data_IF_157843743086
#
_entry.id   IF_157843743086
#
_cell.length_a   1.000
_cell.length_b   1.000
_cell.length_c   1.000
_cell.angle_alpha   90.00
_cell.angle_beta   90.00
_cell.angle_gamma   90.00
#
_symmetry.space_group_name_H-M   'P 1'
#
loop_
_entity.id
_entity.type
_entity.pdbx_description
1 polymer ?
#
# COMPACT_ATOMS: atom_id res chain seq x y z
N UNK A 1 21.99 12.38 -0.84
CA UNK A 1 21.03 11.44 -1.33
C UNK A 1 21.62 9.86 -2.20
N UNK A 2 21.76 8.65 -1.73
CA UNK A 2 22.01 7.50 -2.67
C UNK A 2 20.94 7.11 -4.06
N UNK A 3 21.58 7.45 -5.02
CA UNK A 3 20.56 7.09 -6.11
C UNK A 3 20.26 5.27 -6.03
N UNK A 4 19.04 5.07 -6.06
CA UNK A 4 18.38 3.91 -6.41
C UNK A 4 18.14 3.49 -8.31
N UNK A 5 17.80 2.13 -8.69
CA UNK A 5 17.45 1.81 -9.85
C UNK A 5 16.06 2.26 -9.49
N UNK A 6 15.68 2.79 -10.86
CA UNK A 6 14.28 3.16 -11.18
C UNK A 6 14.06 2.92 -12.49
N UNK A 7 12.98 1.77 -12.85
CA UNK A 7 12.57 1.38 -13.77
C UNK A 7 11.84 2.32 -15.16
N UNK A 8 11.81 3.21 -15.24
CA UNK A 8 11.35 4.24 -16.10
C UNK A 8 10.53 3.61 -17.18
N UNK A 9 10.89 2.93 -17.81
CA UNK A 9 10.49 2.27 -19.24
C UNK A 9 9.46 1.10 -18.79
N UNK A 10 9.10 0.41 -17.27
CA UNK A 10 7.56 -0.12 -17.38
C UNK A 10 6.90 0.79 -16.07
N UNK A 11 7.26 1.81 -15.58
CA UNK A 11 6.45 2.69 -14.78
C UNK A 11 5.55 3.73 -15.52
N UNK A 12 5.80 3.61 -16.94
CA UNK A 12 4.78 4.46 -17.51
C UNK A 12 4.33 5.99 -16.87
N UNK A 13 5.35 6.37 -15.88
CA UNK A 13 5.31 7.50 -15.77
C UNK A 13 5.22 9.23 -15.87
N UNK A 14 5.36 10.14 -15.27
CA UNK A 14 5.84 11.31 -15.65
C UNK A 14 7.71 11.62 -16.22
N UNK A 15 7.90 12.07 -16.68
CA UNK A 15 9.14 12.30 -17.10
C UNK A 15 10.05 12.86 -15.88
N UNK A 16 10.72 12.54 -15.98
CA UNK A 16 12.08 12.75 -14.24
C UNK A 16 11.60 12.00 -13.26
N UNK A 17 11.04 11.12 -13.28
CA UNK A 17 10.76 10.08 -12.32
C UNK A 17 11.72 9.52 -11.52
N UNK A 18 12.35 8.91 -10.60
CA UNK A 18 13.68 8.99 -9.96
C UNK A 18 13.69 8.04 -8.41
N UNK A 19 14.35 7.01 -8.57
CA UNK A 19 14.80 6.65 -6.68
C UNK A 19 15.72 6.61 -6.09
N UNK A 20 15.66 6.74 -4.55
CA UNK A 20 16.64 6.83 -3.97
C UNK A 20 16.22 5.48 -2.96
N UNK A 21 18.01 5.43 -2.77
CA UNK A 21 18.09 4.30 -0.71
C UNK A 21 17.85 5.15 0.09
N UNK A 22 16.98 4.67 0.78
CA UNK A 22 16.80 5.09 2.19
C UNK A 22 17.38 4.24 3.10
N UNK A 23 18.17 4.34 4.67
CA UNK A 23 18.12 3.36 5.34
C UNK A 23 17.19 4.06 6.90
N UNK A 24 16.65 3.11 6.90
CA UNK A 24 16.17 3.59 8.49
C UNK A 24 16.83 2.89 10.10
N UNK A 25 15.91 3.49 10.69
CA UNK A 25 16.41 3.53 11.81
C UNK A 25 17.16 2.30 12.74
N UNK A 26 16.58 1.77 12.20
CA UNK A 26 17.12 -0.03 12.45
C UNK A 26 18.01 -0.62 11.52
N UNK A 27 18.60 -0.19 10.32
CA UNK A 27 19.81 -0.14 9.55
C UNK A 27 19.62 -1.51 8.53
N UNK A 28 18.12 -1.14 8.14
CA UNK A 28 17.28 -2.13 6.83
C UNK A 28 17.59 -0.62 5.77
N UNK A 29 17.54 -0.86 4.65
CA UNK A 29 17.95 -0.01 3.38
C UNK A 29 16.34 -0.57 2.60
N UNK A 30 15.81 0.96 2.34
CA UNK A 30 14.58 0.76 1.13
C UNK A 30 14.34 1.97 0.51
N UNK A 31 14.07 1.04 -0.55
CA UNK A 31 13.30 2.38 -1.62
C UNK A 31 12.01 3.48 -1.92
N UNK A 32 12.76 4.60 -2.07
CA UNK A 32 11.54 5.83 -2.35
C UNK A 32 11.92 6.35 -3.73
N UNK A 33 10.81 5.88 -4.47
CA UNK A 33 10.49 6.64 -5.96
C UNK A 33 9.41 8.20 -5.61
N UNK A 34 9.86 8.96 -6.40
CA UNK A 34 9.38 10.25 -6.73
C UNK A 34 9.12 10.35 -7.84
N UNK A 35 7.94 11.69 -7.93
CA UNK A 35 7.80 12.54 -8.99
C UNK A 35 7.37 14.10 -8.82
N UNK A 36 7.93 14.49 -9.46
CA UNK A 36 8.58 15.92 -8.29
C UNK A 36 7.68 17.13 -9.49
N UNK A 37 7.37 18.58 -9.54
CA UNK A 37 7.11 18.81 -10.01
C UNK A 37 5.15 20.05 -9.59
N UNK A 38 4.85 19.09 -8.98
CA UNK A 38 3.47 19.50 -8.39
C UNK A 38 3.64 20.43 -7.81
N UNK A 39 2.97 21.73 -7.31
CA UNK A 39 2.95 22.86 -6.33
C UNK A 39 1.90 22.79 -5.60
N UNK A 40 1.08 22.28 -5.33
CA UNK A 40 -0.14 22.27 -4.28
C UNK A 40 0.02 21.56 -3.01
N UNK A 41 0.95 20.63 -3.27
CA UNK A 41 1.80 19.99 -2.20
C UNK A 41 2.36 18.06 -2.92
N UNK A 42 2.32 17.67 -1.26
CA UNK A 42 2.99 16.24 -1.73
C UNK A 42 2.06 15.31 -1.51
N UNK A 43 1.92 14.00 -2.13
CA UNK A 43 1.78 13.04 -1.88
C UNK A 43 2.57 12.05 -1.18
N UNK A 44 2.21 11.39 0.06
CA UNK A 44 2.76 10.08 0.72
C UNK A 44 2.57 9.00 -0.02
N UNK A 45 2.69 8.22 -0.60
CA UNK A 45 1.87 7.52 -1.68
C UNK A 45 2.53 6.00 -0.87
N UNK A 46 1.65 5.41 0.45
CA UNK A 46 2.28 4.11 1.05
C UNK A 46 1.23 2.94 0.01
N UNK A 47 1.89 1.89 -0.44
CA UNK A 47 1.58 0.72 -1.57
C UNK A 47 1.24 0.18 -0.63
N UNK A 48 0.69 -0.96 -1.38
CA UNK A 48 -0.45 -2.57 -0.77
C UNK A 48 0.94 -3.86 -0.52
N UNK A 49 0.42 -4.42 -0.36
CA UNK A 49 1.33 -6.22 -0.36
C UNK A 49 1.76 -6.57 -1.75
N UNK A 50 3.05 -6.77 -1.86
CA UNK A 50 3.24 -7.36 -3.21
C UNK A 50 3.66 -6.52 -4.14
N UNK A 51 3.26 -5.23 -3.58
CA UNK A 51 3.94 -3.51 -4.77
C UNK A 51 5.15 -2.84 -4.58
N UNK A 52 5.27 -2.48 -5.54
CA UNK A 52 6.50 -1.82 -5.64
C UNK A 52 6.36 -0.31 -6.37
N UNK A 53 7.41 0.35 -6.53
CA UNK A 53 7.44 1.93 -6.60
C UNK A 53 6.57 2.04 -7.75
N UNK A 54 7.32 1.55 -9.11
CA UNK A 54 6.89 1.40 -10.57
C UNK A 54 5.33 1.04 -10.50
N UNK A 55 4.63 0.13 -9.83
CA UNK A 55 3.40 0.15 -10.17
C UNK A 55 2.31 1.54 -10.22
N UNK A 56 3.13 2.62 -9.73
CA UNK A 56 2.53 3.79 -9.44
C UNK A 56 2.82 4.98 -10.43
N UNK A 57 3.41 4.74 -11.35
CA UNK A 57 4.10 5.53 -12.57
C UNK A 57 2.60 6.27 -13.07
N UNK A 58 1.64 5.43 -13.68
CA UNK A 58 0.43 6.08 -14.23
C UNK A 58 -0.51 6.54 -13.21
N UNK A 59 -0.56 6.57 -11.97
CA UNK A 59 -0.83 7.40 -10.42
C UNK A 59 -0.54 8.52 -10.29
N UNK A 60 1.02 8.33 -10.59
CA UNK A 60 1.77 9.48 -10.32
C UNK A 60 1.41 10.45 -11.74
N UNK A 61 1.13 10.41 -12.89
CA UNK A 61 0.75 10.99 -13.72
C UNK A 61 -0.36 11.79 -13.71
N UNK A 62 -1.30 11.14 -13.22
CA UNK A 62 -2.85 11.43 -12.54
C UNK A 62 -3.11 12.49 -11.74
N UNK A 63 -2.04 12.14 -10.86
CA UNK A 63 -1.53 13.10 -9.64
C UNK A 63 -0.74 14.38 -10.25
N UNK A 64 0.35 14.19 -10.97
CA UNK A 64 1.18 15.46 -11.01
C UNK A 64 0.16 16.39 -12.25
N UNK A 65 -0.52 16.17 -12.86
CA UNK A 65 -1.58 16.62 -13.78
C UNK A 65 -2.55 17.36 -12.85
N UNK A 66 -2.76 16.94 -11.68
CA UNK A 66 -3.66 17.76 -10.91
C UNK A 66 -3.01 18.81 -9.64
N UNK A 67 -1.84 18.88 -10.04
CA UNK A 67 -0.40 19.82 -9.22
C UNK A 67 -0.21 19.10 -8.27
N UNK A 68 0.01 17.98 -7.60
CA UNK A 68 0.71 17.39 -6.56
C UNK A 68 1.86 16.56 -6.99
N UNK A 69 3.09 16.64 -6.17
CA UNK A 69 4.21 15.95 -6.18
C UNK A 69 3.85 14.47 -5.68
N UNK A 70 4.25 13.06 -6.37
CA UNK A 70 4.38 11.67 -5.49
C UNK A 70 5.09 11.30 -4.87
N UNK A 71 5.36 10.74 -3.83
CA UNK A 71 6.41 10.00 -2.88
C UNK A 71 5.92 8.50 -2.70
N UNK A 72 6.10 7.49 -3.79
CA UNK A 72 6.37 6.08 -3.43
C UNK A 72 7.49 5.41 -2.45
N UNK A 73 6.99 4.31 -1.41
CA UNK A 73 7.83 3.76 -1.03
C UNK A 73 7.82 1.82 -1.74
N UNK A 74 8.95 1.54 -1.77
CA UNK A 74 9.29 -0.04 -1.37
C UNK A 74 9.60 -0.28 0.03
N UNK A 75 8.09 -0.69 0.71
CA UNK A 75 8.14 -0.92 1.94
C UNK A 75 9.51 -2.14 2.26
N UNK A 76 10.24 -2.42 3.39
CA UNK A 76 10.64 -3.46 4.26
C UNK A 76 10.47 -4.40 3.99
N UNK A 77 10.78 -5.41 2.90
CA UNK A 77 10.52 -6.92 2.49
C UNK A 77 9.60 -6.87 1.38
N UNK A 78 9.50 -5.71 0.37
CA UNK A 78 9.00 -5.50 -1.13
C UNK A 78 9.73 -4.71 -1.79
N UNK A 79 9.28 -4.90 -2.88
CA UNK A 79 9.87 -4.42 -4.30
C UNK A 79 11.31 -4.95 -4.53
N UNK A 80 12.61 -4.03 -4.11
CA UNK A 80 14.05 -4.22 -3.91
C UNK A 80 14.63 -3.97 -2.88
N UNK A 81 13.81 -3.50 -2.02
CA UNK A 81 14.21 -3.22 -0.58
C UNK A 81 14.60 -4.16 -0.42
N UNK A 82 15.18 -4.29 1.36
CA UNK A 82 16.06 -5.21 2.18
C UNK A 82 15.33 -6.13 2.23
N UNK A 83 15.51 -7.73 1.94
CA UNK A 83 14.80 -8.68 2.44
C UNK A 83 15.01 -9.31 3.94
N UNK A 84 14.10 -9.81 4.96
CA UNK A 84 14.43 -10.75 6.31
C UNK A 84 14.61 -12.14 6.33
N UNK A 85 14.55 -12.21 4.78
CA UNK A 85 14.44 -13.69 5.15
C UNK A 85 15.24 -13.97 3.80
N UNK A 86 15.89 -15.23 3.80
CA UNK A 86 16.79 -15.60 2.24
C UNK A 86 16.03 -15.63 1.79
N UNK A 87 14.92 -16.31 1.45
CA UNK A 87 14.03 -16.26 0.47
C UNK A 87 13.30 -14.86 0.13
N UNK A 88 13.55 -14.93 -0.85
CA UNK A 88 13.16 -13.32 -1.18
C UNK A 88 11.68 -12.87 -1.87
N UNK A 89 11.24 -14.61 -2.27
CA UNK A 89 9.46 -14.97 -2.56
C UNK A 89 9.10 -14.58 -1.09
N UNK A 90 9.26 -14.87 0.05
CA UNK A 90 8.15 -14.71 1.21
C UNK A 90 8.27 -13.56 1.66
N UNK A 91 7.17 -12.95 1.44
CA UNK A 91 6.67 -11.74 2.54
C UNK A 91 6.71 -11.63 3.75
N UNK A 92 7.77 -11.25 4.15
CA UNK A 92 7.72 -11.10 6.22
C UNK A 92 8.55 -9.80 6.48
N UNK A 93 7.96 -10.16 7.98
CA UNK A 93 8.12 -8.36 8.45
C UNK A 93 8.58 -9.04 10.33
N UNK A 94 9.31 -8.83 10.72
CA UNK A 94 9.84 -8.86 12.56
C UNK A 94 8.48 -8.54 13.45
N UNK A 95 8.41 -7.27 12.78
CA UNK A 95 7.34 -6.31 13.58
C UNK A 95 6.23 -5.38 13.13
N UNK A 96 5.05 -5.51 13.02
CA UNK A 96 4.40 -4.81 11.88
C UNK A 96 4.64 -3.36 12.21
N UNK A 97 3.88 -3.15 13.55
CA UNK A 97 4.99 -0.96 13.73
C UNK A 97 6.30 -0.86 13.10
N UNK A 98 7.15 -1.50 12.60
CA UNK A 98 8.62 -1.57 11.97
C UNK A 98 8.31 -1.09 10.55
N UNK A 99 7.16 -1.13 10.33
CA UNK A 99 6.76 -0.30 8.98
C UNK A 99 7.24 1.60 9.21
N UNK A 100 6.56 2.04 10.36
CA UNK A 100 6.75 2.91 11.16
C UNK A 100 8.27 3.89 11.03
N UNK A 101 9.33 3.35 10.94
CA UNK A 101 10.56 3.02 10.81
C UNK A 101 10.67 3.53 9.27
N UNK A 102 10.05 2.81 8.19
CA UNK A 102 9.89 3.10 7.22
C UNK A 102 9.22 4.20 6.81
N UNK A 103 8.21 4.52 7.05
CA UNK A 103 7.55 6.05 7.14
C UNK A 103 8.28 7.31 7.80
N UNK A 104 9.16 6.88 8.74
CA UNK A 104 9.77 7.66 9.40
C UNK A 104 11.13 8.40 7.61
N UNK A 105 11.27 7.29 7.92
CA UNK A 105 12.85 7.49 6.23
C UNK A 105 12.11 8.48 5.56
N UNK A 106 10.85 7.80 4.96
CA UNK A 106 10.15 8.17 4.02
C UNK A 106 9.70 10.00 3.97
N UNK A 107 9.38 9.91 5.48
CA UNK A 107 9.27 11.59 5.67
C UNK A 107 10.06 12.21 5.87
N UNK A 108 11.73 11.67 5.86
CA UNK A 108 12.51 12.43 6.32
C UNK A 108 13.23 12.89 4.89
N UNK A 109 13.03 11.87 3.83
CA UNK A 109 13.27 12.06 2.55
C UNK A 109 12.80 13.26 1.87
N UNK A 110 11.36 12.97 2.10
CA UNK A 110 10.73 14.36 1.29
C UNK A 110 11.01 15.57 1.91
N UNK A 111 11.21 15.56 3.19
CA UNK A 111 11.80 17.19 3.99
C UNK A 111 13.13 17.14 3.00
N UNK A 112 13.91 16.25 2.90
CA UNK A 112 15.20 16.38 1.98
C UNK A 112 15.55 16.62 0.58
N UNK A 113 14.19 16.32 0.14
CA UNK A 113 14.02 16.38 -1.66
C UNK A 113 13.81 17.95 -1.38
N UNK A 114 13.24 18.87 -0.58
CA UNK A 114 12.51 19.75 -0.77
C UNK A 114 10.84 19.80 -1.10
N UNK A 115 10.34 18.70 -1.20
CA UNK A 115 9.39 18.41 -1.62
C UNK A 115 7.76 19.52 -0.84
N UNK A 116 6.76 19.87 -1.91
CA UNK A 116 6.00 20.86 -1.60
C UNK A 116 5.32 20.23 -0.20
N UNK A 117 5.01 21.10 0.78
CA UNK A 117 4.15 21.03 1.66
C UNK A 117 2.75 21.67 0.90
N UNK A 118 1.45 21.51 1.52
CA UNK A 118 1.10 20.23 2.61
C UNK A 118 1.64 18.89 2.29
N UNK A 119 1.72 18.21 2.85
CA UNK A 119 1.89 16.45 2.64
C UNK A 119 0.51 16.54 3.05
N UNK A 120 -0.06 14.69 1.77
CA UNK A 120 -0.96 14.20 2.15
C UNK A 120 -0.60 12.97 1.69
N UNK A 121 -1.44 12.03 2.88
CA UNK A 121 -1.25 10.24 2.83
C UNK A 121 -2.10 9.60 1.45
N UNK A 122 -1.72 8.87 0.84
CA UNK A 122 -2.30 8.09 0.51
C UNK A 122 -2.04 6.34 0.59
N UNK A 123 -2.73 5.44 1.16
CA UNK A 123 -2.67 4.60 1.93
C UNK A 123 -3.58 3.31 1.04
N UNK A 124 -2.85 2.36 -0.07
CA UNK A 124 -4.06 1.55 -0.37
C UNK A 124 -3.70 -0.43 -0.28
N UNK A 125 -4.23 -0.83 0.39
CA UNK A 125 -4.49 -2.06 1.11
C UNK A 125 -3.79 -2.24 2.76
N UNK A 126 -2.50 -3.19 2.46
CA UNK A 126 -1.56 -2.81 3.61
C UNK A 126 -0.77 -1.68 3.99
N UNK A 127 -0.86 -1.14 2.77
CA UNK A 127 -0.40 0.74 3.31
C UNK A 127 -1.57 1.51 3.70
N UNK A 128 -2.84 1.32 3.76
CA UNK A 128 -3.89 1.70 4.22
C UNK A 128 -3.55 1.20 5.71
N UNK A 129 -3.46 -0.04 6.13
CA UNK A 129 -2.99 -0.33 7.61
C UNK A 129 -1.67 0.51 8.46
N UNK A 130 -0.21 0.31 7.44
CA UNK A 130 0.27 1.16 8.13
C UNK A 130 0.03 3.03 7.91
N UNK A 131 -0.65 3.63 7.00
CA UNK A 131 -1.14 4.82 7.26
C UNK A 131 -1.75 5.30 8.20
N UNK A 132 -2.52 4.67 8.79
CA UNK A 132 -3.65 4.57 9.78
C UNK A 132 -2.50 4.48 10.68
N UNK A 133 -1.92 3.34 11.06
CA UNK A 133 -1.03 3.83 12.38
C UNK A 133 0.05 5.19 12.19
N UNK A 134 0.66 5.25 11.22
CA UNK A 134 0.98 6.45 11.29
C UNK A 134 0.12 8.47 11.53
N UNK A 135 -1.01 8.16 11.51
CA UNK A 135 -1.86 9.22 11.47
C UNK A 135 -2.25 9.12 13.32
N UNK A 136 -1.89 7.81 13.70
CA UNK A 136 -1.71 7.48 15.28
C UNK A 136 -0.76 7.85 16.23
N UNK A 137 0.36 7.66 15.31
CA UNK A 137 1.56 8.23 15.45
C UNK A 137 2.31 9.93 15.25
N UNK A 138 1.30 10.82 14.71
CA UNK A 138 1.48 12.24 14.29
C UNK A 138 2.47 11.70 12.91
N UNK A 139 1.82 11.69 12.17
CA UNK A 139 2.90 11.81 10.79
C UNK A 139 2.01 12.96 10.22
N UNK A 140 2.80 13.87 10.22
CA UNK A 140 2.40 15.43 9.39
C UNK A 140 1.53 15.44 8.08
N UNK A 141 0.17 14.94 8.09
CA UNK A 141 -0.11 15.45 6.61
C UNK A 141 -1.84 16.12 7.36
N UNK A 142 -2.32 16.47 5.76
CA UNK A 142 -3.21 17.50 6.59
C UNK A 142 -4.40 16.53 6.33
N UNK A 143 -4.61 15.82 5.23
CA UNK A 143 -5.24 15.01 4.65
C UNK A 143 -4.84 13.43 4.87
N UNK A 144 -5.87 12.22 4.21
CA UNK A 144 -5.43 11.44 3.78
C UNK A 144 -6.63 10.98 2.91
N UNK A 145 -6.17 9.60 1.59
CA UNK A 145 -7.27 8.95 1.34
C UNK A 145 -6.92 7.50 1.71
N UNK A 146 -7.67 6.61 1.65
CA UNK A 146 -7.57 4.82 1.76
C UNK A 146 -8.21 4.25 0.44
N UNK A 147 -7.46 3.61 -0.15
CA UNK A 147 -7.86 2.53 -1.32
C UNK A 147 -7.72 1.39 -0.65
N UNK A 148 -9.16 1.03 -0.49
CA UNK A 148 -10.15 -0.86 -0.04
C UNK A 148 -8.52 -1.03 1.52
N UNK A 149 -8.27 0.23 1.76
CA UNK A 149 -7.61 -0.29 3.59
C UNK A 149 -7.71 -1.80 4.55
N UNK A 150 -6.53 -2.38 4.41
CA UNK A 150 -5.94 -3.53 5.36
C UNK A 150 -6.56 -3.11 6.61
N UNK A 151 -7.78 -2.86 6.87
CA UNK A 151 -8.17 -2.78 8.53
C UNK A 151 -9.20 -4.14 8.78
N UNK A 152 -9.12 -5.06 7.86
CA UNK A 152 -9.33 -6.50 8.24
C UNK A 152 -9.21 -7.05 6.70
N UNK A 153 -8.96 -8.82 7.05
CA UNK A 153 -8.44 -9.30 5.80
C UNK A 153 -9.50 -10.86 5.77
N UNK A 154 -10.46 -11.14 4.44
CA UNK A 154 -10.94 -11.54 4.44
C UNK A 154 -10.28 -13.50 4.44
N UNK A 155 -10.79 -13.94 5.82
CA UNK A 155 -10.46 -15.18 5.75
C UNK A 155 -12.01 -15.99 6.17
N UNK A 156 -12.42 -17.29 5.56
CA UNK A 156 -13.09 -17.50 5.77
C UNK A 156 -13.95 -17.80 7.32
N UNK A 157 -15.01 -17.44 8.04
CA UNK A 157 -15.12 -17.81 9.49
C UNK A 157 -14.95 -19.22 9.96
N UNK A 158 -14.57 -20.31 9.30
CA UNK A 158 -14.60 -21.60 10.18
C UNK A 158 -12.82 -21.66 9.68
N UNK A 159 -12.04 -21.07 9.28
CA UNK A 159 -10.23 -20.96 8.97
C UNK A 159 -9.75 -19.84 10.23
N UNK A 160 -10.55 -18.94 10.23
CA UNK A 160 -10.32 -17.37 11.58
C UNK A 160 -9.02 -18.39 12.86
N UNK A 161 -10.14 -19.25 13.31
CA UNK A 161 -9.51 -19.84 14.79
C UNK A 161 -8.09 -20.55 14.12
N UNK A 162 -7.66 -21.44 12.92
CA UNK A 162 -6.78 -22.27 12.41
C UNK A 162 -5.92 -21.08 11.96
N UNK A 163 -6.12 -20.16 11.32
CA UNK A 163 -5.36 -18.99 10.92
C UNK A 163 -4.48 -18.34 11.90
N UNK A 164 -5.33 -18.16 13.40
CA UNK A 164 -4.78 -17.70 14.42
C UNK A 164 -3.84 -18.38 15.09
N UNK A 165 -3.93 -19.49 15.47
CA UNK A 165 -3.38 -20.78 16.06
C UNK A 165 -2.00 -21.26 15.59
N UNK A 166 -2.27 -21.36 13.99
CA UNK A 166 -1.36 -21.49 13.35
C UNK A 166 0.27 -20.86 13.18
N UNK A 167 -0.82 -19.43 13.12
CA UNK A 167 0.19 -18.24 12.66
C UNK A 167 1.11 -18.08 14.10
N UNK A 168 0.08 -18.02 15.22
CA UNK A 168 1.09 -17.85 16.54
C UNK A 168 1.76 -19.05 16.77
N UNK A 169 1.40 -20.49 16.84
CA UNK A 169 2.48 -21.46 16.87
C UNK A 169 3.18 -21.54 16.31
N UNK A 170 3.50 -21.31 14.52
CA UNK A 170 5.11 -21.22 13.93
C UNK A 170 5.65 -20.67 14.75
N UNK A 171 5.03 -18.94 14.78
CA UNK A 171 6.10 -18.13 15.68
C UNK A 171 6.72 -18.63 16.83
N UNK A 172 6.40 -18.98 17.62
CA UNK A 172 6.84 -20.04 18.68
C UNK A 172 7.82 -21.21 18.91
N UNK A 173 7.46 -21.60 17.49
CA UNK A 173 7.94 -22.88 17.35
C UNK A 173 9.73 -22.58 16.48
N UNK A 174 9.77 -21.75 15.97
CA UNK A 174 11.05 -21.34 15.02
C UNK A 174 10.24 -20.97 13.15
N UNK A 175 8.52 -21.68 13.20
CA UNK A 175 8.25 -21.82 11.35
C UNK A 175 7.87 -21.08 10.96
N UNK A 176 7.69 -19.85 12.26
CA UNK A 176 7.20 -18.69 11.53
C UNK A 176 7.72 -18.06 9.88
N UNK A 177 8.96 -18.35 9.52
CA UNK A 177 9.57 -17.82 8.49
C UNK A 177 8.43 -18.78 7.11
N UNK A 178 8.21 -19.57 7.34
CA UNK A 178 7.11 -20.80 6.14
C UNK A 178 5.86 -20.12 5.74
N UNK A 179 5.49 -20.20 4.81
CA UNK A 179 4.40 -19.20 3.67
C UNK A 179 3.43 -19.65 4.43
N UNK A 180 2.03 -18.88 4.08
CA UNK A 180 1.15 -18.75 4.61
C UNK A 180 -0.18 -20.05 4.13
N UNK A 181 -0.73 -21.02 4.65
CA UNK A 181 -1.22 -21.65 4.00
C UNK A 181 -2.12 -21.37 2.96
N UNK A 182 -2.62 -22.40 1.78
CA UNK A 182 -3.08 -21.03 0.29
C UNK A 182 -2.53 -20.46 0.06
N UNK A 183 -1.05 -20.25 -0.16
CA UNK A 183 -0.36 -18.96 -0.51
C UNK A 183 0.82 -19.24 -1.24
N UNK A 184 1.52 -19.07 -2.26
CA UNK A 184 2.38 -19.52 -3.25
C UNK A 184 4.10 -18.64 -3.04
N UNK A 185 4.67 -18.91 -3.64
CA UNK A 185 6.07 -18.17 -3.50
C UNK A 185 5.97 -17.60 -5.09
N UNK A 186 4.94 -16.96 -5.55
CA UNK A 186 4.38 -16.60 -7.10
C UNK A 186 3.80 -15.42 -6.38
N UNK A 187 3.40 -14.12 -7.40
CA UNK A 187 2.92 -13.19 -6.80
C UNK A 187 2.12 -13.44 -7.68
N UNK A 188 0.81 -12.93 -7.06
CA UNK A 188 -0.80 -13.16 -7.37
C UNK A 188 -0.82 -12.91 -8.64
N UNK A 189 -0.35 -11.37 -9.79
CA UNK A 189 -0.77 -11.29 -10.81
C UNK A 189 0.10 -12.33 -12.06
N UNK A 190 1.15 -12.78 -11.41
CA UNK A 190 1.99 -13.77 -12.48
C UNK A 190 1.09 -15.23 -12.16
N UNK A 191 0.32 -15.13 -11.46
CA UNK A 191 -0.27 -16.80 -10.95
C UNK A 191 -1.92 -16.87 -11.67
N UNK A 192 -2.53 -15.89 -11.46
CA UNK A 192 -4.06 -15.52 -11.81
C UNK A 192 -4.16 -15.21 -12.81
N UNK A 193 -5.20 -16.22 -14.01
CA UNK A 193 -5.73 -15.40 -15.09
C UNK A 193 -6.44 -14.10 -14.95
N UNK A 194 -7.16 -13.18 -16.05
CA UNK A 194 -7.50 -12.39 -16.15
C UNK A 194 -8.95 -12.39 -15.41
N UNK A 195 -9.65 -13.37 -16.02
CA UNK A 195 -10.99 -13.45 -16.27
C UNK A 195 -11.60 -13.63 -14.81
N UNK A 196 -10.61 -13.66 -13.68
CA UNK A 196 -11.70 -14.42 -12.04
C UNK A 196 -10.17 -13.46 -11.28
N UNK A 197 -9.75 -12.61 -11.73
CA UNK A 197 -8.89 -11.62 -10.58
C UNK A 197 -9.33 -10.78 -9.84
N UNK A 198 -9.18 -10.46 -8.33
CA UNK A 198 -9.69 -9.96 -7.54
C UNK A 198 -9.25 -8.34 -7.37
N UNK A 199 -7.91 -8.22 -8.37
CA UNK A 199 -7.73 -6.54 -8.26
C UNK A 199 -8.01 -5.57 -9.09
N UNK A 200 -8.76 -5.58 -10.17
CA UNK A 200 -9.07 -4.91 -11.08
C UNK A 200 -9.94 -5.51 -12.25
N UNK A 201 -10.76 -5.13 -12.90
CA UNK A 201 -11.68 -5.15 -13.99
C UNK A 201 -11.10 -4.29 -15.42
N UNK A 202 -9.95 -3.88 -15.43
CA UNK A 202 -9.47 -3.01 -16.20
C UNK A 202 -8.49 -4.10 -17.01
N UNK A 203 -8.84 -4.49 -17.80
CA UNK A 203 -7.69 -5.56 -18.70
C UNK A 203 -6.18 -5.03 -18.44
N UNK A 204 -6.31 -3.52 -19.59
CA UNK A 204 -5.19 -3.31 -19.37
C UNK A 204 -4.34 -2.43 -18.13
N UNK A 205 -4.65 -2.54 -17.43
CA UNK A 205 -4.26 -1.88 -15.81
C UNK A 205 -3.81 -3.44 -15.53
N UNK A 206 -4.42 -4.69 -15.36
CA UNK A 206 -3.84 -5.86 -14.72
C UNK A 206 -2.83 -6.27 -16.04
N UNK A 207 -2.53 -5.98 -17.31
CA UNK A 207 -1.99 -6.60 -18.03
C UNK A 207 -0.42 -5.60 -18.21
N UNK A 208 -1.02 -4.48 -17.86
CA UNK A 208 0.63 -3.39 -17.28
C UNK A 208 0.87 -4.13 -15.91
N UNK A 209 0.55 -4.41 -14.90
CA UNK A 209 1.19 -4.73 -13.60
C UNK A 209 1.93 -6.25 -13.87
N UNK A 210 1.53 -7.06 -14.73
CA UNK A 210 1.98 -8.38 -15.39
C UNK A 210 3.22 -8.37 -16.05
N UNK A 211 3.21 -7.04 -17.26
CA UNK A 211 4.42 -7.01 -18.06
C UNK A 211 5.48 -6.28 -17.45
N UNK A 212 5.19 -5.37 -15.73
CA UNK A 212 6.51 -4.71 -15.26
C UNK A 212 7.27 -5.89 -14.70
N UNK A 213 6.40 -6.99 -13.78
CA UNK A 213 6.83 -7.85 -13.44
C UNK A 213 7.45 -8.99 -14.08
N UNK A 214 6.94 -9.45 -15.19
CA UNK A 214 7.74 -10.16 -16.16
C UNK A 214 9.33 -9.48 -16.54
N UNK A 215 9.04 -7.64 -16.84
CA UNK A 215 10.44 -7.49 -16.93
C UNK A 215 11.59 -7.38 -15.96
N UNK A 216 10.63 -6.93 -14.71
CA UNK A 216 11.53 -6.99 -13.65
C UNK A 216 10.89 -8.12 -12.51
N UNK A 217 11.43 -9.30 -12.95
CA UNK A 217 11.24 -10.13 -11.20
C UNK A 217 11.42 -10.20 -9.79
N UNK A 218 12.74 -8.99 -10.02
CA UNK A 218 13.06 -8.76 -9.00
C UNK A 218 12.36 -7.71 -7.94
N UNK A 219 11.15 -7.14 -8.72
CA UNK A 219 10.32 -6.60 -7.99
C UNK A 219 8.94 -7.38 -7.46
N UNK A 220 9.14 -8.53 -7.74
CA UNK A 220 8.04 -9.57 -7.87
C UNK A 220 8.30 -10.27 -5.83
N UNK A 221 7.08 -10.22 -5.37
CA UNK A 221 6.92 -10.68 -3.97
C UNK A 221 5.76 -11.57 -3.74
N UNK A 222 6.09 -13.12 -3.30
CA UNK A 222 4.91 -13.98 -2.96
C UNK A 222 3.73 -13.89 -1.75
N UNK A 223 3.40 -15.14 -2.07
CA UNK A 223 2.55 -15.20 -0.02
C UNK A 223 3.62 -14.74 1.09
N UNK A 224 2.50 -14.40 1.89
CA UNK A 224 3.27 -13.98 3.24
C UNK A 224 3.62 -15.33 3.83
N UNK A 225 4.02 -15.13 4.74
CA UNK A 225 5.14 -15.54 6.05
C UNK A 225 3.97 -15.96 7.23
N UNK A 226 3.66 -17.00 8.10
CA UNK A 226 3.44 -17.15 8.79
C UNK A 226 2.98 -16.31 10.02
N UNK A 227 4.39 -15.53 10.20
CA UNK A 227 4.38 -14.42 10.91
C UNK A 227 4.36 -13.38 10.49
N UNK A 228 4.60 -12.97 9.08
CA UNK A 228 3.93 -11.77 8.69
C UNK A 228 2.03 -11.72 9.12
N UNK A 229 1.65 -12.38 8.65
CA UNK A 229 0.14 -13.23 8.98
C UNK A 229 -0.35 -12.95 10.53
N UNK A 230 0.68 -13.62 11.44
CA UNK A 230 0.46 -13.57 12.83
C UNK A 230 0.31 -11.70 13.24
N UNK A 231 1.87 -11.00 12.78
CA UNK A 231 1.83 -9.42 12.94
C UNK A 231 0.94 -8.75 12.42
N UNK A 232 -0.10 -9.03 11.30
CA UNK A 232 -0.97 -8.26 10.27
C UNK A 232 -2.03 -7.87 11.40
N UNK A 233 -2.99 -9.57 11.48
CA UNK A 233 -3.76 -9.96 12.48
C UNK A 233 -3.80 -9.32 13.78
N UNK A 234 -2.61 -8.94 14.81
CA UNK A 234 -2.13 -8.50 15.72
C UNK A 234 -2.54 -7.16 15.64
N UNK A 235 -2.12 -6.98 14.64
CA UNK A 235 -2.04 -4.85 14.04
C UNK A 235 -3.22 -4.45 13.87
N UNK A 236 -4.15 -4.74 13.00
CA UNK A 236 -5.11 -4.94 12.73
C UNK A 236 -6.24 -4.80 14.00
N UNK A 237 -6.05 -5.72 14.53
CA UNK A 237 -6.95 -5.90 15.97
C UNK A 237 -6.52 -4.72 17.05
N UNK A 238 -5.21 -4.22 17.26
CA UNK A 238 -4.71 -3.28 17.81
C UNK A 238 -5.53 -1.98 17.32
N UNK A 239 -5.34 -1.29 15.96
CA UNK A 239 -5.92 -0.61 15.33
C UNK A 239 -7.44 -0.53 15.59
N UNK A 240 -8.04 -1.83 15.55
CA UNK A 240 -9.30 -1.88 15.64
C UNK A 240 -10.02 -1.25 16.54
N UNK A 241 -9.49 -1.47 18.27
CA UNK A 241 -9.66 -0.86 19.23
C UNK A 241 -9.38 0.40 19.49
N UNK A 242 -8.93 1.09 18.64
CA UNK A 242 -8.85 2.83 18.76
C UNK A 242 -9.41 3.54 18.12
N UNK A 243 -10.21 4.80 18.44
CA UNK A 243 -11.20 5.47 18.25
C UNK A 243 -10.39 6.07 16.79
N UNK A 244 -11.20 6.26 15.70
CA UNK A 244 -10.29 6.90 14.50
C UNK A 244 -10.05 7.96 14.52
N UNK A 245 -8.79 8.42 13.74
CA UNK A 245 -8.17 9.66 13.53
C UNK A 245 -8.98 10.71 13.52
N UNK A 246 -7.94 12.13 14.14
CA UNK A 246 -9.19 13.49 13.66
C UNK A 246 -8.48 13.89 12.17
N UNK A 247 -7.44 13.79 11.60
CA UNK A 247 -7.53 13.73 10.54
C UNK A 247 -7.96 13.39 9.25
N UNK A 248 -8.98 14.21 8.27
CA UNK A 248 -9.81 14.00 7.45
C UNK A 248 -9.04 13.18 6.82
N UNK A 249 -10.06 11.98 6.53
CA UNK A 249 -9.84 11.27 5.91
C UNK A 249 -11.09 10.79 4.42
N UNK A 250 -11.15 10.51 3.34
CA UNK A 250 -11.58 9.75 2.85
C UNK A 250 -11.41 8.59 1.66
N UNK A 251 -12.27 7.19 1.87
CA UNK A 251 -12.33 6.44 1.47
C UNK A 251 -12.93 5.10 0.50
N UNK A 252 -11.99 5.28 -0.33
CA UNK A 252 -12.38 4.22 -1.10
C UNK A 252 -12.71 2.46 -1.51
N UNK A 253 -14.21 2.06 -1.52
CA UNK A 253 -14.25 0.62 -1.53
C UNK A 253 -14.79 0.40 -2.50
N UNK A 254 -14.88 -0.85 -3.65
CA UNK A 254 -15.06 -1.69 -4.57
C UNK A 254 -16.22 -2.50 -3.90
N UNK A 255 -17.22 -2.60 -4.37
CA UNK A 255 -18.41 -3.19 -4.46
C UNK A 255 -17.99 -4.99 -4.05
N UNK A 256 -17.06 -5.18 -5.33
CA UNK A 256 -16.97 -6.42 -5.42
C UNK A 256 -15.17 -6.86 -4.75
N UNK A 257 -15.43 -5.87 -3.12
CA UNK A 257 -13.86 -6.13 -2.86
C UNK A 257 -14.15 -7.64 -2.72
N UNK A 258 -13.09 -8.35 -2.64
CA UNK A 258 -12.48 -9.47 -2.16
C UNK A 258 -11.32 -10.28 -1.51
N UNK A 259 -10.51 -9.34 -1.06
CA UNK A 259 -9.50 -9.35 -0.45
C UNK A 259 -9.17 -8.65 1.02
N UNK A 260 -9.51 -7.60 1.52
CA UNK A 260 -10.04 -6.98 2.67
C UNK A 260 -11.18 -6.99 2.74
N UNK A 261 -11.45 -6.82 4.41
CA UNK A 261 -13.21 -7.53 4.96
C UNK A 261 -13.57 -5.98 4.86
N UNK A 262 -15.08 -5.55 3.79
CA UNK A 262 -15.38 -4.82 3.96
C UNK A 262 -16.02 -4.26 4.96
N UNK A 263 -16.40 -4.81 6.01
CA UNK A 263 -17.23 -4.23 7.25
C UNK A 263 -16.73 -3.91 8.04
N UNK A 264 -15.11 -4.27 8.09
CA UNK A 264 -14.01 -3.62 8.67
C UNK A 264 -13.74 -1.85 8.32
N UNK A 265 -13.85 -2.04 6.82
CA UNK A 265 -13.88 -0.15 6.38
C UNK A 265 -14.91 0.15 6.97
N UNK A 266 -16.41 -0.42 6.35
CA UNK A 266 -17.73 0.25 6.59
C UNK A 266 -17.76 0.60 8.57
N UNK A 267 -17.13 -0.17 9.70
CA UNK A 267 -17.67 -0.12 10.87
C UNK A 267 -17.04 1.22 11.18
N UNK A 268 -15.46 1.29 10.83
CA UNK A 268 -14.18 1.90 11.22
C UNK A 268 -14.42 3.52 10.48
N UNK A 269 -15.18 3.73 9.39
CA UNK A 269 -15.62 4.67 8.55
C UNK A 269 -17.58 5.60 9.11
N UNK A 270 -17.81 4.73 9.72
CA UNK A 270 -19.03 4.92 10.49
C UNK A 270 -18.78 5.98 11.26
N UNK A 271 -17.83 5.67 12.64
CA UNK A 271 -17.02 5.74 13.12
C UNK A 271 -16.18 7.48 13.29
N UNK A 272 -15.76 7.53 12.02
CA UNK A 272 -14.70 8.53 11.22
C UNK A 272 -15.00 10.06 11.67
N UNK A 273 -14.43 10.90 12.37
CA UNK A 273 -15.39 12.23 12.74
C UNK A 273 -14.86 13.00 11.52
N UNK A 274 -14.16 13.03 10.66
CA UNK A 274 -14.22 13.42 9.52
C UNK A 274 -13.82 12.72 8.03
N UNK A 275 -14.56 11.57 8.46
CA UNK A 275 -14.16 10.90 7.12
C UNK A 275 -15.76 10.85 5.90
N UNK A 276 -15.09 10.54 5.14
CA UNK A 276 -15.86 10.29 3.91
C UNK A 276 -16.04 8.41 3.75
N UNK A 277 -16.59 8.10 3.48
CA UNK A 277 -16.86 6.72 2.50
C UNK A 277 -16.90 6.84 0.99
N UNK A 278 -16.58 6.41 -0.07
CA UNK A 278 -17.27 5.95 -1.36
C UNK A 278 -16.81 4.59 -2.10
N UNK A 279 -18.56 4.23 -1.84
CA UNK A 279 -18.78 3.20 -2.94
C UNK A 279 -18.54 3.23 -4.21
N UNK A 280 -17.55 2.39 -4.81
CA UNK A 280 -17.63 2.34 -6.16
C UNK A 280 -18.12 0.85 -6.91
N UNK A 281 -19.02 0.83 -7.21
CA UNK A 281 -20.10 0.31 -8.07
C UNK A 281 -18.98 -0.93 -9.12
N UNK A 282 -19.33 -2.01 -9.22
CA UNK A 282 -18.42 -3.09 -10.06
C UNK A 282 -16.50 -3.10 -9.70
N UNK A 283 -16.57 -2.05 -8.44
CA UNK A 283 -14.77 -2.05 -8.77
C UNK A 283 -14.54 -3.26 -7.96
N UNK A 284 -13.30 -3.85 -8.16
CA UNK A 284 -12.28 -4.69 -7.27
C UNK A 284 -11.57 -3.76 -6.54
N UNK A 285 -9.92 -4.20 -6.08
CA UNK A 285 -9.69 -4.32 -4.97
C UNK A 285 -8.73 -2.79 -5.03
N UNK A 286 -8.39 -2.86 -6.72
CA UNK A 286 -7.31 -1.76 -7.01
C UNK A 286 -8.18 -0.83 -7.77
N UNK A 287 -8.61 0.00 -6.78
CA UNK A 287 -9.29 1.56 -7.17
C UNK A 287 -8.99 2.21 -8.33
N UNK A 288 -7.83 2.77 -7.85
CA UNK A 288 -7.14 3.35 -8.82
C UNK A 288 -6.52 3.14 -9.99
N UNK A 289 -6.53 1.76 -10.18
CA UNK A 289 -5.92 1.02 -11.20
C UNK A 289 -7.29 -0.08 -12.29
N UNK A 290 -8.45 0.53 -11.56
CA UNK A 290 -9.85 0.27 -12.95
C UNK A 290 -10.35 0.89 -13.53
N UNK A 291 -11.22 0.41 -14.33
CA UNK A 291 -11.64 1.28 -15.70
C UNK A 291 -12.02 2.67 -15.56
N UNK A 292 -11.13 3.74 -16.83
CA UNK A 292 -10.87 4.94 -17.06
C UNK A 292 -12.14 5.72 -16.00
N UNK A 293 -13.41 5.06 -16.17
CA UNK A 293 -14.61 5.94 -15.55
C UNK A 293 -14.06 5.62 -13.80
N UNK A 294 -13.76 5.23 -13.32
CA UNK A 294 -13.81 4.53 -12.04
C UNK A 294 -12.40 5.30 -11.71
N UNK A 295 -11.12 5.14 -12.37
CA UNK A 295 -10.05 6.03 -11.68
C UNK A 295 -10.38 7.25 -11.69
N UNK A 296 -10.79 7.82 -12.97
CA UNK A 296 -11.19 9.32 -13.24
C UNK A 296 -11.68 10.10 -12.12
N UNK A 297 -13.04 9.45 -11.59
CA UNK A 297 -13.61 9.18 -10.37
C UNK A 297 -12.73 9.21 -9.14
N UNK A 298 -11.73 8.64 -9.16
CA UNK A 298 -10.88 8.48 -7.73
C UNK A 298 -10.08 9.93 -7.63
N UNK A 299 -9.25 9.82 -8.78
CA UNK A 299 -8.08 10.83 -8.70
C UNK A 299 -9.19 12.20 -8.14
N UNK A 300 -10.63 12.64 -9.17
CA UNK A 300 -10.89 13.74 -9.01
C UNK A 300 -10.99 14.07 -7.30
N UNK A 301 -12.07 12.86 -7.32
CA UNK A 301 -12.95 12.98 -5.50
C UNK A 301 -11.39 13.19 -4.56
N UNK A 302 -10.56 12.41 -4.90
CA UNK A 302 -9.42 12.59 -3.92
C UNK A 302 -8.14 14.21 -3.64
N UNK A 303 -8.08 14.37 -5.26
CA UNK A 303 -7.75 16.00 -5.43
C UNK A 303 -8.55 16.66 -4.36
N UNK A 304 -9.76 16.76 -5.17
CA UNK A 304 -10.59 17.71 -4.15
C UNK A 304 -10.68 17.62 -3.07
N UNK A 305 -10.86 16.59 -2.21
CA UNK A 305 -10.36 16.12 -1.12
C UNK A 305 -9.47 16.92 -0.43
N UNK A 306 -8.40 16.67 -1.47
CA UNK A 306 -6.70 17.54 -0.63
C UNK A 306 -7.10 18.95 -0.68
N UNK A 307 -7.15 19.37 -1.96
CA UNK A 307 -7.38 21.00 -2.04
C UNK A 307 -8.57 21.28 -1.03
N UNK A 308 -9.67 20.73 -0.25
CA UNK A 308 -10.49 21.06 0.91
C UNK A 308 -10.18 21.22 2.16
N UNK A 309 -8.25 20.38 2.11
CA UNK A 309 -7.87 19.94 3.24
C UNK A 309 -6.31 20.49 3.43
N UNK A 310 -6.18 21.00 2.41
CA UNK A 310 -4.92 21.74 2.74
C UNK A 310 -4.30 23.01 3.60
#
# INVERSE_FOLDING_TARGET
MTPAPFYAEVADGPEGGAAHWLTTSDGLRIRAGHWTGGTKGTILLFPGRTEYVEKYGRAATEFLTRGYSVLAVDWRGQGIADRMLNDRAAGHVHHFPDYQKDVSAVLAHARALGLPEPYHLIGHSMGGCIGLRALYEGLPVKSAMFSAPMWGIIIAPALRPFAWMSSWTARRVGQGHRLAPGTEPVTYVMSTPFDDNTLTTDRAMFDYMKAQLSAHPELALGGPSLHWLNEALMEMRRLAARPSPATPAITFLGSNERIVEPSRIHDRMADYPNGKLVMLDGAEHEVMMETPAIRTRVFNETTAWFDAHS
#
